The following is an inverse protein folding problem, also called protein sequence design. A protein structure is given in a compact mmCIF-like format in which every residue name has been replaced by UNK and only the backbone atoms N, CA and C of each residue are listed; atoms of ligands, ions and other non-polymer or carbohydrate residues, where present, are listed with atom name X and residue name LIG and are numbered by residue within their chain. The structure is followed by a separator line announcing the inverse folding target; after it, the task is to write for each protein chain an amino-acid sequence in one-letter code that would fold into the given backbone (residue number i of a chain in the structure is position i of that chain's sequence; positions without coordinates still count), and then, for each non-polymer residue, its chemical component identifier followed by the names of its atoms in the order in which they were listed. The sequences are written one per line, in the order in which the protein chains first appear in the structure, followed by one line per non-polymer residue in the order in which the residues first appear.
data_IF_707160359136
#
_entry.id   IF_707160359136
#
_cell.length_a   1.000
_cell.length_b   1.000
_cell.length_c   1.000
_cell.angle_alpha   90.00
_cell.angle_beta   90.00
_cell.angle_gamma   90.00
#
_symmetry.space_group_name_H-M   'P 1'
#
loop_
_entity.id
_entity.type
_entity.pdbx_description
1 polymer ?
#
# COMPACT_ATOMS: atom_id res chain seq x y z
N UNK A 1 -41.88 68.08 31.37
CA UNK A 1 -40.54 68.47 31.05
C UNK A 1 -39.73 67.67 31.44
N UNK A 2 -38.67 67.62 31.08
CA UNK A 2 -37.21 66.71 31.01
C UNK A 2 -37.30 65.74 29.82
N UNK A 3 -36.87 66.38 28.73
CA UNK A 3 -35.93 65.22 27.29
C UNK A 3 -34.35 65.32 28.20
N UNK A 4 -34.34 63.72 27.39
CA UNK A 4 -33.12 63.98 26.49
C UNK A 4 -32.71 62.87 25.66
N UNK A 5 -32.28 62.80 24.28
CA UNK A 5 -31.23 62.15 23.74
C UNK A 5 -31.88 61.05 23.07
N UNK A 6 -32.12 61.34 21.77
CA UNK A 6 -32.53 60.09 20.95
C UNK A 6 -31.43 59.54 19.91
N UNK A 7 -30.66 58.64 20.01
CA UNK A 7 -29.50 58.58 18.86
C UNK A 7 -30.11 57.71 17.37
N UNK A 8 -29.58 58.01 16.39
CA UNK A 8 -30.39 57.58 14.93
C UNK A 8 -29.98 56.43 14.88
N UNK A 9 -30.71 55.38 14.62
CA UNK A 9 -30.92 53.85 14.13
C UNK A 9 -31.43 54.27 12.50
N UNK A 10 -30.23 53.91 11.83
CA UNK A 10 -30.55 54.21 10.00
C UNK A 10 -31.15 52.27 9.43
N UNK A 11 -32.34 52.32 8.85
CA UNK A 11 -32.79 51.45 8.39
C UNK A 11 -31.94 50.71 7.64
N UNK A 12 -31.52 49.31 7.52
CA UNK A 12 -31.60 48.25 6.29
C UNK A 12 -32.49 47.48 6.09
N UNK A 13 -33.39 47.49 4.59
CA UNK A 13 -34.69 46.32 4.55
C UNK A 13 -33.84 45.36 4.43
N UNK A 14 -34.96 43.93 5.15
CA UNK A 14 -34.64 42.79 4.18
C UNK A 14 -34.95 42.88 2.91
N UNK A 15 -34.73 41.87 1.84
CA UNK A 15 -35.18 41.52 0.70
C UNK A 15 -35.15 39.99 0.30
N UNK A 16 -35.72 39.29 -0.10
CA UNK A 16 -36.29 37.93 -0.30
C UNK A 16 -35.31 36.91 -1.33
N UNK A 17 -34.55 36.01 -0.84
CA UNK A 17 -34.28 35.08 -1.53
C UNK A 17 -35.12 34.48 -2.71
N UNK A 18 -35.32 34.28 -3.69
CA UNK A 18 -36.28 33.55 -4.46
C UNK A 18 -34.92 32.78 -5.41
N UNK A 19 -35.64 31.60 -5.47
CA UNK A 19 -34.90 30.13 -6.09
C UNK A 19 -34.93 30.74 -8.05
N UNK A 20 -34.06 30.07 -8.41
CA UNK A 20 -33.79 30.12 -9.82
C UNK A 20 -32.82 28.73 -10.50
N UNK A 21 -33.83 28.27 -10.52
CA UNK A 21 -33.21 26.75 -11.39
C UNK A 21 -32.31 27.17 -12.43
N UNK A 22 -31.32 27.27 -13.20
CA UNK A 22 -30.75 27.16 -14.52
C UNK A 22 -29.76 26.18 -14.56
N UNK A 23 -29.39 25.59 -15.86
CA UNK A 23 -28.72 24.92 -16.70
C UNK A 23 -28.08 25.14 -16.53
N UNK A 24 -26.47 24.58 -16.00
CA UNK A 24 -25.09 24.65 -16.66
C UNK A 24 -25.28 23.70 -17.96
N UNK A 25 -24.59 24.27 -19.18
CA UNK A 25 -24.03 23.58 -19.74
C UNK A 25 -22.53 22.98 -19.87
N UNK A 26 -22.20 21.70 -20.63
CA UNK A 26 -21.23 21.19 -20.92
C UNK A 26 -20.24 21.60 -21.48
N UNK A 27 -19.06 21.87 -20.52
CA UNK A 27 -18.15 21.76 -21.50
C UNK A 27 -16.96 23.09 -21.80
N UNK A 28 -16.27 23.21 -20.75
CA UNK A 28 -14.74 24.23 -20.77
C UNK A 28 -13.39 23.12 -20.28
N UNK A 29 -12.73 22.45 -20.97
CA UNK A 29 -11.59 21.15 -20.39
C UNK A 29 -10.34 22.67 -19.53
N UNK A 30 -10.64 22.10 -18.33
CA UNK A 30 -9.53 22.99 -17.20
C UNK A 30 -8.26 23.02 -18.35
N UNK A 31 -7.44 24.05 -17.72
CA UNK A 31 -6.25 24.25 -18.69
C UNK A 31 -5.28 23.49 -17.83
N UNK A 32 -4.49 23.00 -18.56
CA UNK A 32 -3.32 22.28 -18.09
C UNK A 32 -2.73 22.56 -16.73
N UNK A 33 -2.50 22.17 -15.94
CA UNK A 33 -2.01 22.35 -14.22
C UNK A 33 -0.73 22.24 -14.56
N UNK A 34 -0.16 23.56 -14.47
CA UNK A 34 1.27 24.09 -14.20
C UNK A 34 1.64 22.44 -13.12
N UNK A 35 2.10 21.63 -13.68
CA UNK A 35 3.61 21.05 -13.50
C UNK A 35 4.68 21.54 -12.46
N UNK A 36 4.78 21.91 -11.59
CA UNK A 36 6.12 22.36 -10.62
C UNK A 36 6.88 21.35 -11.35
N UNK A 37 8.15 22.06 -12.21
CA UNK A 37 9.13 21.60 -12.11
C UNK A 37 10.16 20.74 -11.18
N UNK A 38 10.09 19.20 -11.74
CA UNK A 38 10.71 18.31 -11.00
C UNK A 38 11.86 19.20 -10.08
N UNK A 39 11.81 19.18 -8.63
CA UNK A 39 13.29 19.30 -7.90
C UNK A 39 14.56 18.43 -8.61
N UNK A 40 15.72 19.40 -8.68
CA UNK A 40 16.85 18.58 -9.08
C UNK A 40 17.20 17.80 -8.37
N UNK A 41 17.55 16.55 -8.86
CA UNK A 41 17.95 14.79 -8.82
C UNK A 41 19.05 15.48 -7.28
N UNK A 42 18.59 14.98 -6.11
CA UNK A 42 19.26 14.57 -4.81
C UNK A 42 20.31 14.32 -5.00
N UNK A 43 20.99 13.38 -6.04
CA UNK A 43 22.44 13.32 -5.99
C UNK A 43 23.19 14.47 -7.01
N UNK A 44 22.38 15.16 -7.49
CA UNK A 44 23.13 16.63 -7.84
C UNK A 44 22.98 18.24 -6.90
N UNK A 45 22.50 17.55 -5.42
CA UNK A 45 23.28 18.80 -4.61
C UNK A 45 24.05 18.35 -3.95
N UNK A 46 25.09 19.21 -3.68
CA UNK A 46 26.69 19.53 -2.50
C UNK A 46 26.25 19.45 -1.43
N UNK A 47 26.47 18.64 -0.67
CA UNK A 47 26.19 18.46 0.95
C UNK A 47 27.21 19.52 1.52
N UNK A 48 26.73 20.72 1.92
CA UNK A 48 27.18 21.61 2.37
C UNK A 48 27.67 21.37 4.35
N UNK A 49 28.05 20.34 4.30
CA UNK A 49 27.83 20.05 5.78
C UNK A 49 29.74 19.97 6.31
N UNK A 50 29.88 20.62 6.95
CA UNK A 50 31.64 20.05 6.89
C UNK A 50 31.89 19.01 8.27
N UNK A 51 33.32 17.80 7.74
CA UNK A 51 32.99 16.93 8.85
C UNK A 51 33.05 17.11 9.70
N UNK A 52 32.71 16.36 10.71
CA UNK A 52 33.02 16.65 12.46
C UNK A 52 34.14 16.52 12.73
N UNK A 53 34.96 17.83 13.29
CA UNK A 53 36.19 17.77 13.74
C UNK A 53 36.98 18.05 15.23
N UNK A 54 35.31 18.18 16.10
CA UNK A 54 35.16 18.43 17.37
C UNK A 54 35.29 16.80 18.03
N UNK A 55 35.39 16.80 19.30
CA UNK A 55 35.30 15.36 20.54
C UNK A 55 35.05 15.21 20.16
N UNK A 56 33.33 15.39 19.77
CA UNK A 56 31.93 15.21 19.90
C UNK A 56 31.43 14.77 21.38
N UNK A 57 30.00 14.03 20.79
CA UNK A 57 29.45 14.02 22.62
C UNK A 57 28.75 12.19 22.41
N UNK A 58 29.24 12.39 23.08
CA UNK A 58 28.40 10.70 23.73
C UNK A 58 27.33 10.39 24.50
N UNK A 59 26.10 10.05 23.61
CA UNK A 59 25.12 9.24 24.38
C UNK A 59 25.09 8.16 25.03
N UNK A 60 23.99 8.25 26.30
CA UNK A 60 24.14 6.58 26.44
C UNK A 60 22.51 6.73 27.18
N UNK A 61 21.92 5.79 27.74
CA UNK A 61 20.38 5.69 28.83
C UNK A 61 19.38 6.21 27.64
N UNK A 62 18.30 6.37 28.61
CA UNK A 62 17.09 7.14 28.13
C UNK A 62 17.64 8.88 28.70
N UNK A 63 17.19 9.36 27.14
CA UNK A 63 17.36 10.87 27.19
C UNK A 63 16.56 11.72 28.93
N UNK A 64 16.87 12.50 30.05
CA UNK A 64 15.80 12.68 30.89
C UNK A 64 14.92 13.84 30.53
N UNK A 65 15.25 14.56 29.46
CA UNK A 65 14.43 15.85 28.73
C UNK A 65 14.27 15.99 27.38
N UNK A 66 13.56 16.71 26.54
CA UNK A 66 14.00 17.07 25.23
C UNK A 66 15.45 17.59 25.31
N UNK A 67 16.00 17.13 24.64
CA UNK A 67 17.70 17.54 23.74
C UNK A 67 17.87 18.23 22.34
N UNK A 68 18.76 18.91 22.44
CA UNK A 68 18.56 19.47 20.95
C UNK A 68 20.29 18.85 20.59
N UNK A 69 20.59 18.19 19.48
CA UNK A 69 22.10 17.90 18.97
C UNK A 69 22.25 18.59 17.68
N UNK A 70 23.25 18.66 17.98
CA UNK A 70 24.31 20.20 16.83
C UNK A 70 25.26 19.90 16.21
N UNK A 71 25.34 20.82 14.58
CA UNK A 71 26.76 20.52 14.35
C UNK A 71 27.66 20.95 15.26
N UNK A 72 27.57 21.95 15.95
CA UNK A 72 28.74 22.23 17.03
C UNK A 72 29.49 20.77 17.75
N UNK A 73 28.69 20.17 18.44
CA UNK A 73 28.66 19.20 19.22
C UNK A 73 28.56 17.70 18.58
N UNK A 74 28.70 17.54 17.43
CA UNK A 74 29.39 16.84 16.11
C UNK A 74 30.55 16.01 16.60
N UNK A 75 30.52 14.51 16.38
CA UNK A 75 30.09 14.03 16.27
C UNK A 75 28.91 13.43 17.36
N UNK A 76 27.73 13.49 17.67
CA UNK A 76 26.78 12.36 18.57
C UNK A 76 27.22 11.28 18.76
N UNK A 77 27.45 10.08 19.49
CA UNK A 77 27.55 8.85 19.03
C UNK A 77 27.39 7.79 19.88
N UNK A 78 26.21 6.90 20.00
CA UNK A 78 25.59 6.00 20.54
C UNK A 78 26.39 4.51 19.89
N UNK A 79 27.34 4.16 21.37
CA UNK A 79 27.51 3.18 21.00
C UNK A 79 26.84 2.04 21.99
N UNK A 80 25.78 1.97 22.29
CA UNK A 80 25.36 0.52 23.21
C UNK A 80 23.61 0.83 22.26
N UNK A 81 22.59 1.37 23.14
CA UNK A 81 21.77 2.61 23.16
C UNK A 81 21.60 3.65 23.65
N UNK A 82 20.33 4.43 23.03
CA UNK A 82 19.42 5.79 23.41
C UNK A 82 18.49 5.63 23.31
N UNK A 83 17.85 6.03 24.58
CA UNK A 83 16.14 6.28 24.47
C UNK A 83 15.58 7.28 24.09
N UNK A 84 14.58 7.71 23.71
CA UNK A 84 13.65 8.70 23.91
C UNK A 84 12.38 8.42 24.34
N UNK A 85 12.27 8.87 25.68
CA UNK A 85 11.38 8.41 26.65
C UNK A 85 9.82 9.12 25.57
N UNK A 86 8.66 8.27 26.41
CA UNK A 86 7.24 9.33 25.92
C UNK A 86 7.66 10.49 26.33
N UNK A 87 6.75 11.71 25.78
CA UNK A 87 6.72 12.77 26.15
C UNK A 87 7.89 13.75 25.88
N UNK A 88 8.89 12.89 25.65
CA UNK A 88 10.30 13.49 25.39
C UNK A 88 10.50 13.65 23.93
N UNK A 89 11.41 14.92 23.21
CA UNK A 89 11.72 15.11 21.88
C UNK A 89 13.50 14.82 21.92
N UNK A 90 13.71 14.52 21.09
CA UNK A 90 14.87 14.68 20.24
C UNK A 90 15.56 15.18 18.92
N UNK A 91 15.89 16.81 19.13
CA UNK A 91 15.52 17.45 17.85
C UNK A 91 17.27 17.63 17.52
N UNK A 92 17.40 16.72 15.81
CA UNK A 92 17.96 17.05 15.30
C UNK A 92 18.26 18.17 14.06
N UNK A 93 19.55 19.11 14.49
CA UNK A 93 19.62 20.46 14.05
C UNK A 93 20.26 19.99 12.43
N UNK A 94 20.38 21.07 11.32
CA UNK A 94 21.10 20.79 10.34
C UNK A 94 22.69 20.40 10.87
N UNK A 95 23.23 19.93 9.83
CA UNK A 95 24.62 19.34 9.73
C UNK A 95 24.62 18.70 11.11
N UNK A 96 24.16 18.37 11.97
CA UNK A 96 24.22 17.45 13.62
C UNK A 96 24.27 16.06 12.87
N UNK A 97 25.24 15.65 12.76
CA UNK A 97 26.10 14.28 12.48
C UNK A 97 25.59 12.94 13.87
N UNK A 98 25.06 12.08 13.63
CA UNK A 98 24.53 11.02 14.69
C UNK A 98 25.78 9.76 13.87
N UNK A 99 26.59 9.05 14.70
CA UNK A 99 27.45 7.78 14.38
C UNK A 99 26.81 6.83 15.20
N UNK A 100 26.66 5.52 15.45
CA UNK A 100 25.96 4.39 15.98
C UNK A 100 26.73 3.44 16.12
N UNK A 101 27.44 2.49 16.77
CA UNK A 101 28.42 1.72 17.27
C UNK A 101 27.69 0.48 16.30
N UNK A 102 28.22 -0.84 16.14
CA UNK A 102 27.73 -1.98 16.03
C UNK A 102 26.84 -2.14 16.84
N UNK A 103 25.69 -2.79 15.93
CA UNK A 103 24.66 -3.31 17.30
C UNK A 103 23.91 -2.14 18.06
N UNK A 104 24.46 -0.90 17.90
CA UNK A 104 24.00 0.23 18.17
C UNK A 104 22.23 0.58 18.63
N UNK A 105 21.21 1.03 19.16
CA UNK A 105 19.77 1.33 19.09
C UNK A 105 19.42 2.53 19.68
N UNK A 106 18.52 3.13 18.49
CA UNK A 106 18.16 4.57 19.23
C UNK A 106 16.54 3.79 18.93
N UNK A 107 16.12 4.00 20.65
CA UNK A 107 14.79 3.52 20.83
C UNK A 107 13.79 5.10 21.27
N UNK A 108 12.89 5.21 20.08
CA UNK A 108 11.59 6.55 20.60
C UNK A 108 10.36 6.16 20.73
N UNK A 109 9.97 6.29 22.21
CA UNK A 109 8.64 6.17 22.64
C UNK A 109 8.07 7.96 22.74
N UNK A 110 8.84 8.79 22.13
CA UNK A 110 8.73 10.20 22.41
C UNK A 110 8.71 10.68 20.87
N UNK A 111 9.32 11.72 20.31
CA UNK A 111 9.65 12.38 18.96
C UNK A 111 11.07 12.30 19.01
N UNK A 112 11.16 11.93 17.54
CA UNK A 112 12.08 12.12 16.66
C UNK A 112 12.52 12.95 15.60
N UNK A 113 13.32 14.67 15.85
CA UNK A 113 12.70 15.24 14.36
C UNK A 113 13.94 15.86 14.06
N UNK A 114 14.36 15.00 12.99
CA UNK A 114 15.63 15.89 11.92
C UNK A 114 15.03 16.62 10.99
N UNK A 115 15.58 17.99 11.43
CA UNK A 115 15.26 19.04 10.89
C UNK A 115 16.48 19.44 10.15
N UNK A 116 17.05 18.97 8.78
CA UNK A 116 17.59 19.03 7.63
C UNK A 116 17.54 20.20 7.23
N UNK A 117 18.49 20.83 6.07
CA UNK A 117 18.00 21.68 5.31
C UNK A 117 18.84 21.04 3.69
N UNK A 118 18.29 21.58 2.72
CA UNK A 118 18.59 21.10 1.09
C UNK A 118 19.99 20.30 1.52
N UNK A 119 21.14 21.69 0.84
CA UNK A 119 22.39 21.32 1.42
C UNK A 119 23.00 21.56 2.28
N UNK A 120 22.23 21.25 3.74
CA UNK A 120 22.59 21.10 5.03
C UNK A 120 22.31 20.10 5.58
N UNK A 121 22.18 18.39 5.45
CA UNK A 121 21.47 17.42 5.65
C UNK A 121 22.00 17.15 7.00
N UNK A 122 20.51 16.50 7.90
CA UNK A 122 20.97 15.70 9.02
C UNK A 122 21.97 14.23 8.05
N UNK A 123 22.52 14.03 9.04
CA UNK A 123 23.54 12.44 8.69
C UNK A 123 23.39 11.43 9.89
N UNK A 124 22.50 10.41 10.07
CA UNK A 124 22.34 9.17 10.97
C UNK A 124 23.54 8.11 10.18
N UNK A 125 24.29 7.71 11.02
CA UNK A 125 25.56 6.55 10.03
C UNK A 125 26.02 5.82 11.22
N UNK A 126 26.45 4.42 10.34
CA UNK A 126 27.53 4.07 10.91
C UNK A 126 28.42 4.17 11.39
N UNK A 127 29.18 4.23 12.86
CA UNK A 127 30.42 4.54 13.45
C UNK A 127 31.71 4.22 12.56
N UNK A 128 31.03 3.39 12.55
CA UNK A 128 32.37 1.81 11.21
C UNK A 128 32.02 1.36 10.17
N UNK A 129 32.60 1.55 9.10
CA UNK A 129 31.90 0.99 7.85
C UNK A 129 31.80 -0.47 7.77
N UNK A 130 31.12 -1.36 7.17
CA UNK A 130 30.48 -2.36 7.02
C UNK A 130 30.07 -3.19 8.60
N UNK A 131 30.10 -2.49 9.65
CA UNK A 131 29.63 -3.30 10.88
C UNK A 131 28.41 -2.59 11.08
N UNK A 132 27.18 -3.02 10.64
CA UNK A 132 25.86 -2.37 10.93
C UNK A 132 25.20 -1.75 12.43
N UNK A 133 25.02 -0.98 12.65
CA UNK A 133 23.86 -0.70 13.92
C UNK A 133 22.78 -1.42 13.43
N UNK A 134 22.20 -1.23 14.68
CA UNK A 134 20.99 -2.77 14.99
C UNK A 134 19.91 -1.79 14.36
N UNK A 135 19.20 -0.67 14.85
CA UNK A 135 18.13 0.15 14.21
C UNK A 135 17.91 1.48 14.63
N UNK A 136 16.63 2.14 14.36
CA UNK A 136 15.80 3.26 15.02
C UNK A 136 14.88 2.77 15.09
N UNK A 137 13.72 1.97 15.86
CA UNK A 137 12.57 1.68 16.64
C UNK A 137 11.63 2.47 17.00
N UNK A 138 10.66 3.17 16.82
CA UNK A 138 9.90 4.47 16.89
C UNK A 138 8.50 3.32 17.51
N UNK A 139 8.25 3.69 18.90
CA UNK A 139 6.99 2.65 19.45
C UNK A 139 6.39 3.57 20.28
N UNK A 140 5.20 3.71 20.19
CA UNK A 140 4.44 4.90 20.76
C UNK A 140 5.04 5.88 20.29
N UNK A 141 5.69 6.94 19.51
CA UNK A 141 6.20 7.90 19.48
C UNK A 141 6.23 7.99 17.93
N UNK A 142 6.93 9.29 17.06
CA UNK A 142 6.53 9.77 15.89
C UNK A 142 7.98 10.18 15.55
N UNK A 143 7.95 10.54 14.30
CA UNK A 143 9.29 10.95 13.36
C UNK A 143 9.08 11.17 12.00
N UNK A 144 10.09 12.27 12.58
CA UNK A 144 9.47 13.21 11.61
C UNK A 144 10.92 13.51 10.82
N UNK A 145 11.12 13.36 9.36
CA UNK A 145 12.84 13.56 8.48
C UNK A 145 12.20 14.57 7.61
N UNK A 146 13.54 15.45 8.08
CA UNK A 146 13.14 16.65 6.55
C UNK A 146 15.26 16.67 6.18
N UNK A 147 14.93 16.55 4.90
CA UNK A 147 16.66 16.71 4.33
C UNK A 147 17.58 15.78 5.34
N UNK A 148 17.10 14.66 5.10
CA UNK A 148 17.81 13.49 6.27
C UNK A 148 18.48 12.40 5.26
N UNK A 149 19.86 12.16 5.73
CA UNK A 149 20.53 11.06 5.28
C UNK A 149 20.61 9.93 6.12
N UNK A 150 20.13 8.28 6.41
CA UNK A 150 20.04 7.49 6.79
C UNK A 150 21.15 6.19 6.77
N UNK A 151 22.01 5.71 7.14
CA UNK A 151 22.93 4.75 6.06
C UNK A 151 23.80 4.11 7.16
N UNK A 152 23.67 2.71 6.43
CA UNK A 152 24.22 1.54 7.34
C UNK A 152 23.55 0.95 8.59
N UNK A 153 22.47 1.27 8.98
CA UNK A 153 22.16 0.72 9.99
C UNK A 153 21.06 -1.18 9.45
N UNK A 154 20.15 -1.65 10.32
CA UNK A 154 19.32 -2.79 9.91
C UNK A 154 20.49 -4.05 10.40
N UNK A 155 21.13 -4.33 11.50
CA UNK A 155 22.06 -5.10 11.80
C UNK A 155 21.06 -6.32 11.07
N UNK A 156 21.93 -7.27 10.96
CA UNK A 156 21.01 -8.78 10.75
C UNK A 156 21.31 -9.45 12.07
N UNK A 157 20.15 -9.77 12.68
CA UNK A 157 20.89 -10.81 13.84
C UNK A 157 20.26 -12.22 13.62
N UNK A 158 20.04 -12.73 14.67
CA UNK A 158 19.52 -14.29 14.46
C UNK A 158 18.29 -14.53 13.65
N UNK A 159 18.36 -15.14 12.42
CA UNK A 159 17.18 -15.57 11.53
C UNK A 159 15.99 -14.49 11.40
N UNK A 160 14.98 -14.93 10.35
CA UNK A 160 14.20 -13.93 10.13
C UNK A 160 14.31 -13.47 8.61
N UNK A 161 12.89 -13.28 8.06
CA UNK A 161 12.97 -12.66 6.62
C UNK A 161 12.56 -10.99 6.40
N UNK A 162 11.88 -10.80 6.14
CA UNK A 162 12.01 -9.20 5.27
C UNK A 162 11.02 -8.45 5.89
N UNK A 163 10.51 -8.89 7.04
CA UNK A 163 9.25 -8.52 7.70
C UNK A 163 9.89 -8.05 9.13
N UNK A 164 10.92 -9.12 9.43
CA UNK A 164 11.63 -9.65 11.17
C UNK A 164 12.60 -7.90 11.51
N UNK A 165 12.98 -7.45 10.44
CA UNK A 165 14.29 -6.04 10.71
C UNK A 165 14.20 -5.49 9.56
N UNK A 166 14.32 -4.21 10.15
CA UNK A 166 14.63 -3.02 9.51
C UNK A 166 16.23 -1.81 9.94
N UNK A 167 16.74 -0.73 9.07
CA UNK A 167 17.06 -0.01 9.55
C UNK A 167 16.35 0.88 10.14
N UNK A 168 15.14 1.34 9.67
CA UNK A 168 14.24 1.75 10.14
C UNK A 168 12.61 1.63 10.56
N UNK A 169 11.80 1.58 11.99
CA UNK A 169 11.06 0.28 12.68
C UNK A 169 10.25 1.28 12.82
N UNK A 170 8.74 1.35 12.31
CA UNK A 170 7.83 2.29 13.08
C UNK A 170 6.58 1.43 13.27
N UNK A 171 6.29 1.18 14.46
CA UNK A 171 5.05 1.11 15.22
C UNK A 171 3.93 1.40 15.46
N UNK A 172 2.97 1.44 15.54
CA UNK A 172 1.61 1.97 15.18
C UNK A 172 0.58 1.37 16.58
N UNK A 173 -0.20 1.60 16.89
CA UNK A 173 -1.56 1.15 17.79
C UNK A 173 -2.14 -0.31 17.80
N UNK A 174 -2.12 -0.64 16.12
CA UNK A 174 -2.80 -1.84 15.98
C UNK A 174 -3.79 -1.83 15.45
N UNK A 175 -4.83 -0.41 14.99
CA UNK A 175 -6.00 0.13 14.82
C UNK A 175 -5.77 0.26 13.21
N UNK A 176 -6.55 -0.46 12.19
CA UNK A 176 -6.21 -0.90 10.92
C UNK A 176 -6.52 0.19 10.54
N UNK A 177 -7.49 1.75 10.98
CA UNK A 177 -7.33 2.99 10.89
C UNK A 177 -6.42 3.90 10.04
N UNK A 178 -5.12 3.24 10.69
CA UNK A 178 -3.88 3.85 10.72
C UNK A 178 -3.16 4.86 11.36
N UNK A 179 -2.34 5.07 11.55
CA UNK A 179 -1.66 6.02 12.67
C UNK A 179 -0.52 6.92 11.62
N UNK A 180 -0.92 7.51 11.73
CA UNK A 180 -0.01 9.17 10.89
C UNK A 180 1.45 9.09 11.61
N UNK A 181 3.01 8.95 11.61
CA UNK A 181 3.56 8.76 12.60
C UNK A 181 4.85 9.06 12.08
N UNK A 182 4.50 9.05 10.77
CA UNK A 182 5.83 9.47 9.90
C UNK A 182 5.79 10.08 8.96
N UNK A 183 6.81 11.66 9.44
CA UNK A 183 6.76 12.76 8.48
C UNK A 183 8.44 12.62 7.46
N UNK A 184 8.10 12.38 6.61
CA UNK A 184 9.68 12.74 5.30
C UNK A 184 9.42 13.53 4.07
N UNK A 185 10.63 14.37 4.36
CA UNK A 185 10.75 15.19 3.13
C UNK A 185 12.43 15.17 2.34
N UNK A 186 12.29 14.77 1.62
CA UNK A 186 13.27 14.73 0.85
C UNK A 186 14.64 13.49 1.44
N UNK A 187 13.97 12.63 2.25
CA UNK A 187 14.86 11.60 2.74
C UNK A 187 15.29 10.31 2.48
N UNK A 188 17.10 10.08 2.59
CA UNK A 188 17.73 9.22 1.83
C UNK A 188 17.83 8.12 3.23
N UNK A 189 17.41 6.62 3.13
CA UNK A 189 17.91 5.37 3.30
C UNK A 189 18.71 4.94 2.69
N UNK A 190 19.80 4.80 3.15
CA UNK A 190 20.54 3.89 1.89
C UNK A 190 21.93 2.90 3.12
N UNK A 191 21.74 1.40 2.20
CA UNK A 191 22.80 0.24 2.56
C UNK A 191 21.91 -0.34 3.94
N UNK A 192 21.11 -0.23 3.91
CA UNK A 192 20.47 -1.09 5.08
C UNK A 192 20.98 -2.69 5.11
N UNK A 193 21.37 -3.54 6.17
CA UNK A 193 21.70 -4.84 6.06
C UNK A 193 20.76 -5.95 6.50
N UNK A 194 19.41 -5.16 6.34
CA UNK A 194 18.39 -6.23 6.35
C UNK A 194 17.37 -4.84 4.92
N UNK A 195 15.71 -4.81 5.71
CA UNK A 195 15.24 -4.25 5.20
C UNK A 195 15.41 -2.41 5.47
N UNK A 196 15.07 -1.89 4.44
CA UNK A 196 15.19 -0.15 4.54
C UNK A 196 14.30 0.15 5.21
N UNK A 197 13.20 0.11 5.10
CA UNK A 197 12.03 0.85 6.83
C UNK A 197 10.79 -0.21 6.50
N UNK A 198 10.39 -0.50 8.43
CA UNK A 198 9.18 -1.32 7.79
C UNK A 198 8.46 -0.42 8.73
N UNK A 199 7.00 -0.36 8.16
CA UNK A 199 5.48 0.65 8.87
C UNK A 199 4.92 -1.18 9.27
N UNK A 200 4.86 -1.73 10.79
CA UNK A 200 4.23 -2.11 10.94
C UNK A 200 2.83 -1.58 12.18
N UNK A 201 1.84 -2.48 12.55
CA UNK A 201 1.18 -1.83 13.48
C UNK A 201 0.32 -0.75 13.41
N UNK A 202 -0.37 -0.66 11.78
CA UNK A 202 -0.81 -0.13 11.00
C UNK A 202 -0.48 1.59 11.57
N UNK A 203 1.03 1.51 11.71
CA UNK A 203 2.22 2.75 11.03
C UNK A 203 1.92 3.37 9.65
N UNK A 204 1.81 4.46 9.51
CA UNK A 204 1.86 4.99 8.37
C UNK A 204 2.20 5.92 7.82
N UNK A 205 3.07 6.51 6.95
CA UNK A 205 3.31 8.05 6.66
C UNK A 205 2.06 8.88 6.67
N UNK A 206 2.58 10.68 6.85
CA UNK A 206 1.79 11.58 7.29
C UNK A 206 1.53 11.73 5.71
N UNK A 207 0.62 12.39 5.61
CA UNK A 207 0.07 13.42 4.04
C UNK A 207 0.95 14.27 3.69
N UNK A 208 1.03 14.01 2.41
CA UNK A 208 2.13 15.41 2.13
C UNK A 208 3.35 15.94 2.25
N UNK A 209 4.04 14.78 2.88
CA UNK A 209 5.60 14.65 2.67
C UNK A 209 5.87 14.20 1.05
N UNK A 210 7.19 14.64 1.01
CA UNK A 210 8.09 14.63 -0.39
C UNK A 210 8.96 13.76 -0.33
N UNK A 211 9.65 12.95 -1.90
CA UNK A 211 10.49 12.36 -1.95
C UNK A 211 11.78 11.47 -0.75
N UNK A 212 10.59 10.10 -1.11
CA UNK A 212 11.94 8.79 -0.06
C UNK A 212 12.66 8.15 -1.14
N UNK A 213 13.73 8.07 -0.85
CA UNK A 213 14.42 7.25 -0.97
C UNK A 213 15.32 6.19 -0.80
N UNK A 214 14.64 4.67 -0.94
CA UNK A 214 15.36 3.98 0.20
C UNK A 214 16.37 2.90 -1.36
N UNK A 215 17.48 2.81 -0.73
CA UNK A 215 18.63 2.16 -1.77
C UNK A 215 19.62 1.15 -1.09
N UNK A 216 19.81 -0.02 -1.89
CA UNK A 216 21.19 -0.80 -1.38
C UNK A 216 21.01 -1.81 -0.22
N UNK A 217 19.51 -1.58 0.09
CA UNK A 217 19.05 -2.52 1.56
C UNK A 217 19.06 -3.93 0.71
N UNK A 218 19.30 -5.00 1.74
CA UNK A 218 19.85 -6.07 1.70
C UNK A 218 18.70 -7.36 1.42
N UNK A 219 17.28 -6.29 1.99
CA UNK A 219 16.01 -7.47 1.74
C UNK A 219 15.01 -5.98 1.03
N UNK A 220 14.63 -5.95 1.25
CA UNK A 220 13.34 -4.74 0.92
C UNK A 220 13.67 -3.19 0.91
N UNK A 221 12.71 -2.68 0.09
CA UNK A 221 13.18 -0.98 0.45
C UNK A 221 11.96 -1.18 1.53
N UNK A 222 10.73 -1.48 1.52
CA UNK A 222 9.72 -0.79 2.50
C UNK A 222 8.79 -1.92 2.79
N UNK A 223 8.34 -2.33 3.46
CA UNK A 223 7.29 -3.67 4.09
C UNK A 223 6.14 -2.25 4.94
N UNK A 224 4.96 -2.52 4.51
CA UNK A 224 4.31 -1.70 5.33
C UNK A 224 2.68 -2.53 4.80
N UNK A 225 1.91 -2.11 6.11
CA UNK A 225 0.56 -2.63 6.82
C UNK A 225 -0.63 -2.80 5.04
N UNK A 226 -1.40 -3.07 5.05
CA UNK A 226 -2.25 -2.75 3.78
C UNK A 226 -3.28 -1.38 3.94
N UNK A 227 -3.60 -1.33 5.14
CA UNK A 227 -3.75 -0.34 5.60
C UNK A 227 -2.79 1.22 4.85
N UNK A 228 -1.59 1.54 4.88
CA UNK A 228 -0.61 2.05 4.72
C UNK A 228 -0.48 2.62 3.02
N UNK A 229 -0.51 1.30 2.57
CA UNK A 229 -0.17 1.88 0.89
C UNK A 229 -0.80 2.98 0.05
N UNK A 230 -2.16 3.52 0.73
CA UNK A 230 -2.10 4.80 0.52
C UNK A 230 -1.64 5.79 0.46
N UNK A 231 -0.56 5.93 1.33
CA UNK A 231 0.55 6.66 1.85
C UNK A 231 1.61 6.77 1.83
N UNK A 232 2.00 6.01 0.67
CA UNK A 232 4.08 5.83 -0.05
C UNK A 232 4.48 7.22 -0.83
N UNK A 233 5.27 7.28 0.33
CA UNK A 233 6.01 9.00 -0.59
C UNK A 233 6.47 8.76 -2.11
N UNK A 234 6.13 9.74 -2.95
CA UNK A 234 6.91 9.25 -4.62
C UNK A 234 8.51 9.53 -3.83
N UNK A 235 8.99 8.52 -4.92
CA UNK A 235 10.76 8.58 -4.88
C UNK A 235 10.86 7.36 -4.91
N UNK A 236 12.16 6.74 -5.33
CA UNK A 236 12.98 5.16 -5.43
C UNK A 236 12.67 4.32 -4.46
N UNK A 237 12.07 2.88 -4.75
CA UNK A 237 12.58 1.64 -4.20
C UNK A 237 12.80 0.57 -5.01
N UNK A 238 13.99 0.82 -6.38
CA UNK A 238 14.44 0.38 -6.71
C UNK A 238 16.11 0.33 -6.38
N UNK A 239 16.86 -1.01 -6.75
CA UNK A 239 18.27 -0.74 -6.63
C UNK A 239 18.68 -1.40 -4.55
N UNK A 240 17.53 -2.30 -4.23
CA UNK A 240 17.31 -3.49 -3.26
C UNK A 240 17.98 -4.86 -3.59
N UNK A 241 18.01 -5.62 -2.54
CA UNK A 241 17.90 -6.95 -2.93
C UNK A 241 16.46 -7.69 -3.29
N UNK A 242 15.83 -7.04 -3.09
CA UNK A 242 14.18 -7.21 -3.65
C UNK A 242 13.33 -5.81 -3.81
N UNK A 243 13.52 -5.11 -5.25
CA UNK A 243 12.73 -4.20 -5.52
C UNK A 243 11.42 -4.32 -5.98
N UNK A 244 10.89 -4.70 -4.33
CA UNK A 244 9.59 -4.39 -4.10
C UNK A 244 8.92 -3.68 -3.16
N UNK A 245 7.89 -2.88 -3.04
CA UNK A 245 7.06 -2.85 -1.70
C UNK A 245 6.71 -3.80 -1.33
N UNK A 246 7.07 -4.35 -0.25
CA UNK A 246 6.56 -5.73 0.78
C UNK A 246 4.74 -5.11 1.49
N UNK A 247 3.98 -6.06 0.80
CA UNK A 247 2.23 -6.04 1.82
C UNK A 247 2.20 -7.39 2.37
N UNK A 248 2.69 -7.13 3.50
CA UNK A 248 2.42 -8.41 4.56
C UNK A 248 0.74 -8.79 4.60
N UNK A 249 0.64 -10.20 4.66
CA UNK A 249 -1.08 -10.64 5.00
C UNK A 249 -1.90 -9.77 6.41
N UNK A 250 -2.30 -8.73 6.49
CA UNK A 250 -3.17 -8.34 7.38
C UNK A 250 -4.62 -7.85 6.61
N UNK A 251 -5.72 -8.62 7.61
CA UNK A 251 -7.13 -8.19 6.98
C UNK A 251 -7.28 -6.77 7.16
N UNK A 252 -8.22 -6.48 6.33
CA UNK A 252 -8.17 -5.20 5.34
C UNK A 252 -9.57 -4.65 5.36
N UNK A 253 -9.98 -3.95 6.97
CA UNK A 253 -11.44 -3.43 6.91
C UNK A 253 -11.51 -3.20 8.60
N UNK A 254 -12.89 -2.42 8.92
CA UNK A 254 -12.71 -2.02 9.99
C UNK A 254 -14.27 -2.47 10.54
N UNK A 255 -14.67 -2.99 11.30
CA UNK A 255 -16.27 -3.15 11.66
C UNK A 255 -16.77 -1.71 11.59
N UNK A 256 -17.77 -1.31 10.84
CA UNK A 256 -18.70 -0.25 11.17
C UNK A 256 -18.06 1.04 10.88
N UNK A 257 -16.99 1.14 10.48
CA UNK A 257 -15.99 2.28 9.48
C UNK A 257 -16.20 2.25 8.26
N UNK A 258 -14.81 3.19 7.47
CA UNK A 258 -14.67 3.26 6.20
C UNK A 258 -13.19 3.19 6.79
N UNK A 259 -12.83 2.78 5.49
CA UNK A 259 -11.26 2.27 5.51
C UNK A 259 -11.06 2.48 3.84
N UNK A 260 -10.68 3.28 3.27
CA UNK A 260 -10.22 3.19 1.89
C UNK A 260 -9.10 3.52 1.54
N UNK A 261 -8.04 3.11 1.03
CA UNK A 261 -6.68 3.28 0.61
C UNK A 261 -6.53 3.35 -1.22
N UNK A 262 -5.60 4.08 -1.91
CA UNK A 262 -5.46 4.07 -2.94
C UNK A 262 -3.84 3.35 -3.27
N UNK A 263 -3.62 2.55 -4.04
CA UNK A 263 -1.64 1.89 -4.15
C UNK A 263 -1.68 2.93 -5.21
N UNK A 264 -0.88 3.66 -5.50
CA UNK A 264 -0.44 4.22 -6.56
C UNK A 264 1.29 3.82 -7.07
N UNK A 265 1.40 3.91 -8.25
CA UNK A 265 2.83 3.35 -9.28
C UNK A 265 3.74 4.08 -7.94
N UNK A 266 5.10 3.50 -7.80
CA UNK A 266 6.21 3.96 -7.00
C UNK A 266 7.31 3.18 -8.06
N UNK A 267 7.29 2.89 -9.45
CA UNK A 267 8.31 2.25 -10.10
C UNK A 267 8.70 1.18 -10.15
N UNK A 268 8.05 0.15 -9.00
CA UNK A 268 8.39 -0.95 -8.03
C UNK A 268 7.42 -1.60 -8.19
N UNK A 269 7.17 -2.92 -8.40
CA UNK A 269 5.91 -3.96 -7.46
C UNK A 269 5.55 -3.54 -6.25
N UNK A 270 3.94 -3.61 -6.05
CA UNK A 270 3.74 -4.15 -4.72
C UNK A 270 3.65 -5.78 -4.59
N UNK A 271 5.01 -6.34 -3.44
CA UNK A 271 4.73 -7.52 -3.39
C UNK A 271 3.59 -7.68 -1.93
N UNK A 272 2.65 -8.97 -3.08
CA UNK A 272 1.51 -8.84 -1.81
C UNK A 272 1.97 -10.69 -1.40
N UNK A 273 2.23 -10.42 0.21
CA UNK A 273 2.13 -11.44 1.34
C UNK A 273 3.32 -11.64 1.03
N UNK A 274 4.13 -12.51 1.92
CA UNK A 274 5.06 -13.32 2.70
C UNK A 274 5.21 -14.18 2.77
N UNK A 275 6.74 -14.89 2.81
CA UNK A 275 7.04 -16.69 3.04
C UNK A 275 6.37 -17.17 4.13
N UNK A 276 6.20 -16.01 5.22
CA UNK A 276 5.97 -16.24 6.59
C UNK A 276 4.46 -16.20 6.98
N UNK A 277 3.80 -15.92 5.99
CA UNK A 277 2.19 -15.88 5.89
C UNK A 277 1.53 -17.50 5.78
N UNK A 278 1.34 -17.47 7.00
CA UNK A 278 0.31 -19.12 7.58
C UNK A 278 -0.78 -19.83 6.16
N UNK A 279 -1.50 -18.66 5.99
CA UNK A 279 -2.56 -18.58 5.24
C UNK A 279 -2.37 -17.51 3.53
N UNK A 280 -1.96 -17.95 3.05
CA UNK A 280 -1.65 -16.57 2.00
C UNK A 280 -2.92 -15.84 1.13
N UNK A 281 -3.60 -15.05 2.22
CA UNK A 281 -4.86 -14.65 1.71
C UNK A 281 -5.01 -12.67 2.21
N UNK A 282 -5.29 -12.48 1.26
CA UNK A 282 -5.26 -10.87 1.78
C UNK A 282 -7.20 -10.52 1.91
N UNK A 283 -7.85 -10.25 2.23
CA UNK A 283 -9.03 -10.28 3.22
C UNK A 283 -9.28 -8.70 2.84
N UNK A 284 -10.24 -8.48 1.79
CA UNK A 284 -11.16 -6.83 1.59
C UNK A 284 -12.40 -6.98 2.07
N UNK A 285 -12.80 -6.26 3.15
CA UNK A 285 -14.13 -6.08 4.07
C UNK A 285 -13.28 -7.28 5.06
N UNK A 286 -14.34 -6.56 6.00
CA UNK A 286 -14.39 -7.24 7.44
C UNK A 286 -15.68 -7.01 8.61
N UNK A 287 -15.89 -8.27 9.15
CA UNK A 287 -16.92 -7.68 9.77
C UNK A 287 -18.13 -7.60 9.30
N UNK A 288 -19.50 -6.78 10.34
CA UNK A 288 -20.67 -6.60 9.72
C UNK A 288 -20.73 -5.17 9.92
N UNK A 289 -21.34 -4.28 8.65
CA UNK A 289 -21.78 -2.77 8.51
C UNK A 289 -20.65 -2.11 8.26
N UNK A 290 -19.29 -2.37 7.82
CA UNK A 290 -17.95 -1.22 7.46
C UNK A 290 -17.90 -1.73 5.55
N UNK A 291 -17.27 -0.47 5.52
CA UNK A 291 -16.86 0.01 4.17
C UNK A 291 -15.25 -0.30 3.97
N UNK A 292 -14.95 -1.16 2.92
CA UNK A 292 -13.30 -1.57 2.66
C UNK A 292 -13.28 -1.40 1.36
N UNK A 293 -12.75 -0.24 1.20
CA UNK A 293 -12.12 0.09 -0.45
C UNK A 293 -11.07 0.23 -0.93
N UNK A 294 -9.99 -1.28 -1.62
CA UNK A 294 -8.78 -1.02 -1.92
C UNK A 294 -9.08 -0.77 -3.65
N UNK A 295 -8.69 0.57 -3.73
CA UNK A 295 -7.92 1.15 -5.37
C UNK A 295 -6.64 0.78 -5.21
N UNK A 296 -6.37 0.43 -6.87
CA UNK A 296 -5.25 0.31 -7.57
C UNK A 296 -5.17 1.75 -8.56
N UNK A 297 -4.14 2.30 -8.61
CA UNK A 297 -4.25 3.54 -9.73
C UNK A 297 -3.67 3.04 -10.99
N UNK A 298 -3.99 3.58 -12.12
CA UNK A 298 -3.17 3.03 -13.61
C UNK A 298 -1.76 2.72 -13.37
N UNK A 299 -1.10 2.21 -14.01
CA UNK A 299 0.47 1.95 -14.02
C UNK A 299 0.90 0.84 -12.62
N UNK A 300 0.34 0.79 -11.83
CA UNK A 300 0.80 -0.14 -10.85
C UNK A 300 0.79 -1.53 -10.76
N UNK A 301 1.59 -2.41 -9.82
CA UNK A 301 1.85 -3.67 -10.71
C UNK A 301 1.42 -4.23 -9.17
N UNK A 302 1.12 -5.20 -9.29
CA UNK A 302 0.18 -6.19 -7.92
C UNK A 302 1.59 -7.75 -8.45
N UNK A 303 2.47 -7.75 -7.78
CA UNK A 303 2.99 -9.05 -7.46
C UNK A 303 3.02 -10.36 -6.29
N UNK A 304 2.45 -11.33 -6.84
CA UNK A 304 1.69 -12.01 -5.90
C UNK A 304 2.32 -13.30 -5.34
N UNK A 305 2.88 -13.34 -4.06
CA UNK A 305 3.37 -14.55 -3.64
C UNK A 305 2.82 -16.08 -4.45
N UNK A 306 3.79 -17.03 -4.54
CA UNK A 306 3.01 -17.92 -4.83
C UNK A 306 2.12 -18.54 -3.84
N UNK A 307 0.83 -19.60 -4.23
CA UNK A 307 -0.42 -19.27 -3.43
C UNK A 307 -1.17 -18.47 -2.93
N UNK A 308 -0.63 -17.06 -3.40
CA UNK A 308 -1.91 -16.28 -2.58
C UNK A 308 -2.95 -16.18 -3.77
N UNK A 309 -3.81 -15.52 -2.85
CA UNK A 309 -4.97 -14.94 -3.23
C UNK A 309 -5.48 -13.33 -3.11
N UNK A 310 -6.16 -12.41 -3.16
CA UNK A 310 -7.12 -11.36 -2.78
C UNK A 310 -8.55 -11.74 -2.83
N UNK A 311 -8.68 -12.02 -1.88
CA UNK A 311 -10.25 -12.09 -1.04
C UNK A 311 -11.36 -10.94 -1.33
N UNK A 312 -12.29 -10.50 -1.55
CA UNK A 312 -13.04 -8.82 -1.82
C UNK A 312 -14.35 -9.72 -1.49
N UNK A 313 -15.02 -9.37 -0.17
CA UNK A 313 -16.12 -9.76 0.16
C UNK A 313 -16.99 -8.81 0.40
N UNK A 314 -17.87 -8.40 -0.07
CA UNK A 314 -18.88 -7.78 -0.79
C UNK A 314 -20.20 -7.67 0.47
N UNK A 315 -20.25 -8.57 1.06
CA UNK A 315 -21.32 -9.04 2.08
C UNK A 315 -21.00 -8.22 3.25
N UNK A 316 -19.45 -8.45 3.63
CA UNK A 316 -18.43 -7.45 4.68
C UNK A 316 -17.76 -5.90 4.00
N UNK A 317 -18.72 -5.42 3.00
CA UNK A 317 -18.49 -4.41 2.63
C UNK A 317 -16.97 -3.89 1.80
N UNK A 318 -16.61 -4.82 1.69
CA UNK A 318 -15.30 -4.99 0.49
C UNK A 318 -15.86 -4.59 -0.65
N UNK A 319 -14.45 -3.92 -1.89
CA UNK A 319 -14.77 -3.14 -2.64
C UNK A 319 -13.27 -3.45 -3.83
N UNK A 320 -13.18 -3.62 -4.64
CA UNK A 320 -11.91 -3.63 -5.24
C UNK A 320 -11.95 -2.44 -6.83
N UNK A 321 -11.40 -1.59 -6.42
CA UNK A 321 -11.43 -0.65 -7.91
C UNK A 321 -10.31 -0.42 -8.63
N UNK A 322 -10.01 -1.24 -9.43
CA UNK A 322 -8.79 -1.43 -10.51
C UNK A 322 -9.30 -0.92 -11.79
N UNK A 323 -9.28 0.46 -11.95
CA UNK A 323 -9.52 1.05 -13.22
C UNK A 323 -7.87 1.79 -13.99
N UNK A 324 -7.31 0.82 -14.91
CA UNK A 324 -6.35 1.22 -15.68
C UNK A 324 -6.48 2.31 -16.86
N UNK A 325 -5.65 2.18 -17.55
CA UNK A 325 -5.69 3.21 -19.06
C UNK A 325 -5.05 2.34 -19.94
N UNK A 326 -5.81 2.14 -21.25
CA UNK A 326 -4.48 1.60 -22.36
C UNK A 326 -3.26 1.99 -22.21
N UNK A 327 -2.67 3.10 -21.96
CA UNK A 327 -1.39 3.51 -21.90
C UNK A 327 -0.49 3.09 -20.40
N UNK A 328 -1.34 2.78 -19.47
CA UNK A 328 -0.77 2.63 -18.22
C UNK A 328 -1.99 1.40 -17.48
N UNK A 329 -1.67 0.36 -18.05
CA UNK A 329 -2.46 -0.88 -17.47
C UNK A 329 -2.49 -1.34 -15.93
N UNK A 330 -3.45 -1.68 -15.34
CA UNK A 330 -3.05 -2.33 -13.81
C UNK A 330 -2.46 -3.89 -14.42
N UNK A 331 -1.42 -3.92 -13.24
CA UNK A 331 -0.81 -5.37 -13.72
C UNK A 331 -1.08 -6.20 -12.56
N UNK A 332 -1.63 -7.24 -12.18
CA UNK A 332 -1.81 -8.31 -11.73
C UNK A 332 -1.25 -9.47 -11.24
N UNK A 333 0.04 -10.20 -11.03
CA UNK A 333 1.30 -11.38 -11.88
C UNK A 333 1.89 -11.37 -10.65
N UNK A 334 2.59 -13.00 -10.85
CA UNK A 334 3.15 -14.04 -9.70
C UNK A 334 4.59 -13.10 -9.85
N UNK A 335 5.22 -12.76 -8.23
CA UNK A 335 6.10 -12.59 -7.49
C UNK A 335 7.31 -13.66 -7.71
N UNK A 336 6.99 -14.76 -8.54
CA UNK A 336 8.13 -15.57 -8.61
C UNK A 336 9.24 -15.44 -9.84
N UNK A 337 10.14 -15.54 -10.16
CA UNK A 337 11.25 -15.58 -10.21
C UNK A 337 11.39 -15.61 -11.47
N UNK A 338 10.31 -16.79 -11.87
CA UNK A 338 10.04 -17.61 -13.08
C UNK A 338 8.62 -17.96 -13.29
N UNK A 339 7.63 -16.76 -13.81
CA UNK A 339 6.17 -16.81 -13.58
C UNK A 339 5.76 -17.84 -14.30
N UNK A 340 4.57 -18.87 -13.70
CA UNK A 340 4.43 -19.84 -13.88
C UNK A 340 2.73 -19.86 -14.04
N UNK A 341 1.90 -20.17 -14.63
CA UNK A 341 0.71 -20.19 -14.34
C UNK A 341 0.15 -20.97 -13.63
N UNK A 342 -0.44 -20.62 -12.47
CA UNK A 342 -1.01 -20.95 -11.56
C UNK A 342 0.20 -20.88 -10.33
N UNK A 343 0.68 -19.90 -10.03
CA UNK A 343 1.78 -19.74 -9.49
C UNK A 343 0.75 -19.17 -8.30
N UNK A 344 -0.03 -18.17 -8.29
CA UNK A 344 -1.17 -17.31 -7.28
C UNK A 344 -2.57 -18.27 -7.68
N UNK A 345 -2.83 -17.98 -6.94
CA UNK A 345 -4.68 -18.50 -6.99
C UNK A 345 -5.57 -17.53 -7.61
N UNK A 346 -5.63 -16.14 -7.31
CA UNK A 346 -6.71 -15.50 -8.22
C UNK A 346 -7.06 -14.38 -8.00
N UNK A 347 -7.84 -13.87 -8.14
CA UNK A 347 -9.07 -12.75 -7.66
C UNK A 347 -10.02 -13.69 -7.21
N UNK A 348 -10.60 -13.27 -5.61
CA UNK A 348 -11.91 -13.88 -5.51
C UNK A 348 -12.96 -13.57 -4.66
N UNK A 349 -13.85 -13.00 -5.65
CA UNK A 349 -14.83 -12.81 -4.99
C UNK A 349 -16.23 -13.21 -4.24
N UNK A 350 -16.03 -13.18 -2.77
CA UNK A 350 -16.84 -13.91 -2.07
C UNK A 350 -18.36 -13.49 -1.89
N UNK A 351 -19.08 -13.71 -3.51
CA UNK A 351 -20.44 -13.42 -3.72
C UNK A 351 -20.27 -12.28 -5.02
N UNK A 352 -21.29 -12.09 -5.07
CA UNK A 352 -21.51 -11.31 -6.37
C UNK A 352 -20.68 -9.93 -6.18
N UNK A 353 -20.13 -9.48 -6.81
CA UNK A 353 -19.85 -7.87 -6.35
C UNK A 353 -20.39 -6.68 -6.23
N UNK A 354 -20.08 -5.85 -5.50
CA UNK A 354 -21.79 -4.76 -5.26
C UNK A 354 -20.79 -3.39 -6.68
N UNK A 355 -21.03 -2.83 -6.61
CA UNK A 355 -21.48 -1.39 -7.52
C UNK A 355 -20.02 -0.55 -7.44
N UNK A 356 -19.30 -0.67 -6.24
CA UNK A 356 -17.97 -0.36 -5.76
C UNK A 356 -17.21 -0.93 -5.97
N UNK A 357 -17.13 -2.05 -6.62
CA UNK A 357 -16.10 -3.19 -7.40
C UNK A 357 -15.78 -2.70 -8.82
N UNK A 358 -15.03 -2.49 -9.73
CA UNK A 358 -14.53 -2.01 -11.07
C UNK A 358 -13.37 -2.98 -11.07
N UNK A 359 -13.20 -3.71 -12.51
CA UNK A 359 -11.75 -3.84 -13.46
C UNK A 359 -11.80 -3.13 -14.42
N UNK A 360 -11.18 -2.74 -14.33
CA UNK A 360 -10.76 -1.63 -15.82
C UNK A 360 -9.37 -1.39 -16.33
N UNK A 361 -9.04 -2.25 -17.80
CA UNK A 361 -7.77 -1.66 -18.10
C UNK A 361 -6.64 -2.44 -17.52
N UNK A 362 -6.63 -3.78 -17.03
CA UNK A 362 -5.73 -4.31 -16.23
C UNK A 362 -5.25 -5.49 -17.40
N UNK A 363 -4.36 -5.95 -16.75
CA UNK A 363 -3.72 -7.61 -16.83
C UNK A 363 -3.63 -8.43 -15.81
N UNK A 364 -4.63 -9.55 -16.12
CA UNK A 364 -4.09 -10.73 -14.77
C UNK A 364 -3.71 -12.00 -15.27
N UNK A 365 -2.67 -12.46 -14.85
CA UNK A 365 -1.75 -13.32 -15.27
C UNK A 365 -1.40 -14.36 -14.30
N UNK A 366 -0.65 -15.57 -14.87
CA UNK A 366 -0.09 -16.65 -14.10
C UNK A 366 -0.92 -17.20 -12.64
N UNK A 367 -2.35 -16.74 -12.76
CA UNK A 367 -3.07 -16.88 -11.66
C UNK A 367 -3.56 -18.65 -12.05
N UNK A 368 -4.63 -19.11 -11.32
CA UNK A 368 -5.09 -20.20 -11.48
C UNK A 368 -4.74 -21.44 -10.95
N UNK A 369 -3.78 -21.04 -9.20
CA UNK A 369 -3.97 -21.88 -8.78
C UNK A 369 -4.79 -22.57 -7.85
N UNK A 370 -4.99 -24.03 -7.68
CA UNK A 370 -5.92 -24.33 -6.28
C UNK A 370 -6.58 -24.40 -5.43
N UNK A 371 -7.41 -23.79 -4.94
CA UNK A 371 -8.11 -22.97 -3.68
C UNK A 371 -8.20 -24.15 -2.54
N UNK A 372 -7.42 -23.94 -1.29
CA UNK A 372 -7.99 -25.11 -0.07
C UNK A 372 -9.50 -24.42 0.55
N UNK A 373 -10.21 -23.73 0.29
CA UNK A 373 -11.25 -23.25 1.33
C UNK A 373 -12.23 -22.51 0.04
N UNK A 374 -12.21 -22.36 -1.07
CA UNK A 374 -13.01 -22.03 -1.94
C UNK A 374 -13.46 -22.93 -2.62
N UNK A 375 -14.91 -23.32 -3.11
CA UNK A 375 -15.57 -23.76 -3.87
C UNK A 375 -16.55 -23.10 -5.60
N UNK A 376 -16.03 -22.85 -6.02
CA UNK A 376 -16.70 -22.58 -7.59
C UNK A 376 -18.30 -22.94 -7.56
N UNK A 377 -19.00 -21.64 -7.60
CA UNK A 377 -20.07 -22.30 -8.00
C UNK A 377 -20.96 -22.35 -9.38
N UNK A 378 -20.06 -22.50 -10.51
CA UNK A 378 -20.62 -22.58 -11.84
C UNK A 378 -21.24 -24.03 -12.09
N UNK A 379 -21.51 -24.21 -13.25
CA UNK A 379 -22.10 -25.51 -13.47
C UNK A 379 -20.82 -26.66 -14.26
N UNK A 380 -19.40 -26.00 -13.68
CA UNK A 380 -18.90 -26.59 -13.82
C UNK A 380 -17.30 -26.20 -14.85
N UNK A 381 -16.53 -27.33 -15.46
CA UNK A 381 -15.88 -26.91 -16.31
C UNK A 381 -15.32 -28.13 -16.85
N UNK A 382 -15.72 -28.09 -18.30
CA UNK A 382 -15.25 -29.33 -19.32
C UNK A 382 -14.17 -29.48 -18.99
N UNK A 383 -13.20 -30.53 -19.63
CA UNK A 383 -14.15 -31.88 -19.57
C UNK A 383 -15.02 -32.45 -18.24
N UNK A 384 -15.41 -33.60 -18.43
CA UNK A 384 -15.90 -33.94 -17.32
C UNK A 384 -15.24 -35.13 -16.19
N UNK A 385 -15.07 -34.73 -15.31
CA UNK A 385 -14.23 -34.92 -14.56
C UNK A 385 -13.00 -34.66 -13.56
N UNK A 386 -12.77 -33.20 -14.17
CA UNK A 386 -12.24 -32.28 -13.11
C UNK A 386 -12.80 -31.67 -11.54
N UNK A 387 -12.01 -31.79 -10.53
CA UNK A 387 -12.91 -31.68 -9.60
C UNK A 387 -13.18 -29.82 -9.56
N UNK A 388 -14.35 -29.37 -9.48
CA UNK A 388 -14.88 -27.99 -9.71
C UNK A 388 -14.98 -27.64 -8.44
N UNK A 389 -14.42 -28.13 -7.23
CA UNK A 389 -14.50 -27.18 -5.80
C UNK A 389 -12.97 -27.25 -5.58
N UNK A 390 -12.07 -27.56 -6.24
CA UNK A 390 -10.73 -27.11 -6.36
C UNK A 390 -9.99 -26.14 -7.49
N UNK A 391 -11.16 -26.15 -8.67
CA UNK A 391 -10.75 -25.49 -9.92
C UNK A 391 -10.84 -23.51 -9.11
N UNK A 392 -10.07 -23.17 -9.79
CA UNK A 392 -10.26 -21.78 -9.46
C UNK A 392 -9.66 -20.76 -10.60
N UNK A 393 -10.60 -20.57 -11.47
CA UNK A 393 -10.14 -19.33 -12.04
C UNK A 393 -9.34 -18.57 -12.11
N UNK A 394 -8.51 -17.52 -12.61
CA UNK A 394 -8.17 -16.18 -12.20
C UNK A 394 -8.79 -14.85 -11.62
N UNK A 395 -9.99 -15.30 -12.19
CA UNK A 395 -10.92 -14.61 -11.09
C UNK A 395 -11.98 -15.37 -10.89
N UNK A 396 -12.50 -15.73 -9.78
CA UNK A 396 -13.65 -16.32 -9.10
C UNK A 396 -14.93 -15.57 -8.15
N UNK A 397 -15.97 -15.76 -8.85
CA UNK A 397 -16.95 -15.68 -7.96
C UNK A 397 -18.09 -16.75 -7.30
N UNK A 398 -17.60 -16.96 -5.57
CA UNK A 398 -17.35 -18.44 -5.22
C UNK A 398 -19.04 -18.19 -4.64
N UNK A 399 -19.97 -17.55 -5.03
CA UNK A 399 -21.55 -17.40 -4.11
C UNK A 399 -22.37 -16.57 -4.76
N UNK A 400 -23.56 -16.99 -4.59
CA UNK A 400 -24.99 -16.33 -4.81
C UNK A 400 -25.65 -15.87 -3.95
N UNK A 401 -26.06 -14.46 -4.13
CA UNK A 401 -26.54 -13.32 -3.52
C UNK A 401 -28.49 -13.63 -4.08
N UNK A 402 -29.21 -13.88 -3.39
CA UNK A 402 -30.36 -13.81 -4.04
C UNK A 402 -30.78 -12.59 -3.88
N UNK A 403 -31.22 -12.33 -4.69
CA UNK A 403 -32.06 -10.99 -5.50
C UNK A 403 -30.82 -9.69 -5.73
N UNK A 404 -29.30 -10.12 -5.89
CA UNK A 404 -28.28 -8.89 -6.47
C UNK A 404 -28.33 -9.76 -7.61
N UNK A 405 -28.66 -8.74 -8.73
CA UNK A 405 -28.43 -9.32 -10.67
C UNK A 405 -27.06 -8.64 -10.53
N UNK A 406 -25.73 -9.81 -11.42
CA UNK A 406 -24.53 -9.17 -11.35
C UNK A 406 -24.61 -8.67 -12.47
N UNK A 407 -23.12 -7.76 -12.40
CA UNK A 407 -22.90 -6.41 -13.19
C UNK A 407 -21.53 -6.93 -13.72
N UNK A 408 -21.99 -6.12 -15.19
CA UNK A 408 -19.84 -6.50 -15.97
C UNK A 408 -19.06 -5.63 -15.03
N UNK A 409 -18.28 -6.16 -13.82
CA UNK A 409 -17.47 -5.84 -13.25
C UNK A 409 -16.03 -5.57 -13.62
N UNK A 410 -15.69 -6.11 -14.74
CA UNK A 410 -14.23 -6.60 -15.59
C UNK A 410 -14.32 -6.14 -16.88
N UNK A 411 -13.90 -5.23 -17.66
CA UNK A 411 -14.00 -4.98 -18.69
C UNK A 411 -12.89 -4.32 -19.52
N UNK A 412 -12.30 -4.27 -21.13
CA UNK A 412 -11.31 -4.07 -21.20
C UNK A 412 -9.90 -4.63 -20.83
N UNK A 413 -10.21 -6.14 -20.43
CA UNK A 413 -8.74 -6.58 -19.58
C UNK A 413 -8.48 -7.52 -19.97
N UNK A 414 -7.16 -7.68 -20.06
CA UNK A 414 -6.38 -8.87 -20.36
C UNK A 414 -6.14 -9.84 -19.30
N UNK A 415 -6.87 -11.43 -19.96
CA UNK A 415 -6.77 -12.37 -18.78
C UNK A 415 -5.78 -13.51 -19.68
N UNK A 416 -4.41 -13.96 -18.85
CA UNK A 416 -3.61 -14.91 -19.61
C UNK A 416 -3.19 -16.05 -18.27
N UNK A 417 -2.50 -16.82 -19.07
CA UNK A 417 -1.68 -17.64 -18.57
C UNK A 417 -1.98 -18.20 -17.39
N UNK A 418 -3.70 -18.97 -17.52
CA UNK A 418 -4.17 -19.55 -16.00
C UNK A 418 -4.00 -20.96 -16.34
N UNK A 419 -4.18 -21.43 -15.00
CA UNK A 419 -3.60 -22.79 -14.79
C UNK A 419 -5.17 -23.37 -14.93
N UNK A 420 -6.34 -22.71 -15.15
CA UNK A 420 -7.64 -23.03 -14.47
C UNK A 420 -8.36 -22.29 -16.06
N UNK A 421 -9.68 -21.80 -15.67
CA UNK A 421 -10.57 -21.14 -16.12
C UNK A 421 -10.15 -19.73 -16.04
N UNK A 422 -10.37 -18.75 -16.54
CA UNK A 422 -10.19 -17.15 -16.67
C UNK A 422 -10.96 -16.91 -15.86
N UNK A 423 -12.51 -17.13 -15.97
CA UNK A 423 -13.46 -16.41 -15.30
C UNK A 423 -14.44 -16.98 -14.63
N UNK A 424 -14.55 -17.90 -13.42
CA UNK A 424 -15.31 -18.44 -13.15
C UNK A 424 -16.78 -17.52 -12.52
N UNK A 425 -17.78 -17.94 -13.27
CA UNK A 425 -19.10 -17.29 -13.70
C UNK A 425 -19.76 -17.77 -11.79
N UNK A 426 -19.67 -17.82 -10.79
CA UNK A 426 -20.44 -18.93 -9.76
C UNK A 426 -21.58 -17.71 -9.20
N UNK A 427 -22.52 -17.36 -9.96
CA UNK A 427 -23.74 -16.70 -9.08
C UNK A 427 -24.96 -17.46 -10.33
N UNK A 428 -26.03 -16.99 -9.58
CA UNK A 428 -27.49 -17.82 -9.60
C UNK A 428 -28.53 -16.54 -10.44
N UNK A 429 -28.54 -16.63 -11.55
CA UNK A 429 -29.59 -15.36 -12.56
C UNK A 429 -29.81 -16.02 -13.68
N UNK A 430 -30.73 -15.22 -14.10
CA UNK A 430 -31.08 -15.86 -16.03
C UNK A 430 -30.75 -14.90 -16.96
N UNK A 431 -29.76 -13.70 -15.73
CA UNK A 431 -29.16 -12.39 -16.35
C UNK A 431 -27.80 -12.76 -16.65
N UNK A 432 -27.40 -13.53 -17.81
CA UNK A 432 -25.78 -13.38 -18.35
C UNK A 432 -25.30 -11.79 -18.59
N UNK A 433 -23.83 -12.40 -17.46
CA UNK A 433 -22.57 -11.68 -18.00
C UNK A 433 -21.77 -12.43 -19.03
N UNK A 434 -21.84 -11.92 -20.44
CA UNK A 434 -20.29 -12.16 -21.16
C UNK A 434 -19.33 -11.23 -20.84
N UNK A 435 -17.88 -11.86 -20.55
CA UNK A 435 -16.93 -11.44 -20.12
C UNK A 435 -15.52 -11.48 -21.55
N UNK A 436 -16.67 -12.06 -22.52
CA UNK A 436 -15.76 -12.29 -23.74
C UNK A 436 -15.45 -11.14 -24.44
N UNK A 437 -17.22 -10.14 -24.30
CA UNK A 437 -17.26 -8.92 -25.54
C UNK A 437 -15.93 -8.10 -25.60
N UNK A 438 -15.65 -7.76 -23.95
CA UNK A 438 -15.04 -6.20 -23.89
C UNK A 438 -13.25 -6.62 -23.46
N UNK A 439 -13.16 -7.99 -23.05
CA UNK A 439 -12.07 -9.02 -22.62
C UNK A 439 -11.06 -10.00 -23.63
N UNK A 440 -10.06 -10.21 -23.43
CA UNK A 440 -9.01 -10.89 -23.96
C UNK A 440 -8.84 -11.85 -23.06
N UNK A 441 -8.62 -12.94 -24.01
CA UNK A 441 -7.73 -14.56 -22.80
C UNK A 441 -6.97 -14.89 -23.95
N UNK A 442 -5.90 -15.89 -23.64
CA UNK A 442 -5.11 -16.23 -23.83
C UNK A 442 -4.32 -17.36 -23.14
N UNK A 443 -3.71 -18.36 -23.40
CA UNK A 443 -3.16 -19.50 -22.44
C UNK A 443 -4.01 -19.90 -21.19
N UNK A 444 -5.26 -20.03 -21.03
CA UNK A 444 -6.18 -20.80 -20.66
C UNK A 444 -6.64 -21.87 -20.59
N UNK A 445 -5.99 -22.79 -19.21
CA UNK A 445 -6.15 -23.97 -19.31
C UNK A 445 -7.17 -25.22 -20.25
N UNK A 446 -8.72 -24.25 -19.01
CA UNK A 446 -9.58 -24.92 -19.39
C UNK A 446 -10.75 -23.51 -20.25
N UNK A 447 -12.12 -23.18 -19.42
CA UNK A 447 -12.98 -22.23 -20.17
C UNK A 447 -12.25 -20.82 -19.83
N UNK A 448 -12.38 -19.80 -20.89
CA UNK A 448 -12.41 -18.40 -20.99
C UNK A 448 -13.47 -17.91 -19.80
N UNK A 449 -14.66 -18.52 -19.76
CA UNK A 449 -15.13 -18.23 -18.67
C UNK A 449 -16.38 -19.45 -18.39
N UNK A 450 -16.94 -19.70 -17.33
CA UNK A 450 -17.52 -20.95 -17.17
C UNK A 450 -18.93 -20.64 -16.96
N UNK A 451 -19.99 -21.62 -17.59
CA UNK A 451 -21.29 -21.22 -17.61
C UNK A 451 -22.02 -20.86 -15.93
N UNK A 452 -22.69 -19.98 -15.31
CA UNK A 452 -23.44 -19.93 -14.15
C UNK A 452 -24.99 -20.58 -14.12
N UNK A 453 -25.21 -20.87 -12.92
CA UNK A 453 -26.71 -21.59 -12.93
C UNK A 453 -28.17 -20.40 -13.11
N UNK A 454 -28.82 -21.21 -13.43
CA UNK A 454 -30.00 -20.52 -13.84
C UNK A 454 -30.88 -20.00 -12.51
N UNK A 455 -31.54 -18.95 -12.74
CA UNK A 455 -32.21 -18.63 -11.67
C UNK A 455 -33.28 -20.21 -10.76
N UNK A 456 -33.28 -20.92 -11.46
CA UNK A 456 -33.52 -22.56 -11.31
C UNK A 456 -32.96 -23.34 -10.58
N UNK A 457 -31.50 -22.91 -10.01
CA UNK A 457 -30.42 -23.93 -10.14
C UNK A 457 -29.83 -24.56 -11.13
N UNK A 458 -30.07 -24.79 -12.44
CA UNK A 458 -30.19 -25.62 -13.14
C UNK A 458 -28.78 -25.10 -14.44
N UNK A 459 -27.69 -26.31 -14.92
CA UNK A 459 -27.54 -26.37 -15.85
C UNK A 459 -27.83 -26.45 -16.84
N UNK A 460 -27.08 -25.67 -18.09
CA UNK A 460 -27.29 -26.41 -19.44
C UNK A 460 -26.56 -27.74 -19.72
N UNK A 461 -27.26 -28.90 -20.64
CA UNK A 461 -26.04 -29.73 -20.81
C UNK A 461 -26.60 -30.11 -22.46
N UNK A 462 -25.21 -30.36 -23.02
CA UNK A 462 -23.75 -29.33 -22.29
C UNK A 462 -23.32 -28.07 -22.14
N UNK A 463 -22.95 -28.40 -21.06
CA UNK A 463 -22.23 -26.98 -20.45
C UNK A 463 -21.36 -26.66 -21.36
N UNK A 464 -21.96 -25.24 -21.60
CA UNK A 464 -21.01 -24.36 -22.54
C UNK A 464 -19.22 -24.13 -21.57
N UNK A 465 -18.52 -24.14 -22.33
CA UNK A 465 -17.32 -24.14 -22.01
C UNK A 465 -16.34 -23.32 -23.42
N UNK A 466 -16.54 -22.48 -23.57
CA UNK A 466 -15.55 -21.27 -24.72
C UNK A 466 -13.86 -21.33 -24.12
N UNK A 467 -13.42 -22.01 -25.24
CA UNK A 467 -11.74 -21.89 -25.46
C UNK A 467 -10.82 -20.61 -25.89
N UNK A 468 -9.85 -20.18 -25.10
CA UNK A 468 -9.03 -19.31 -25.63
C UNK A 468 -8.59 -20.32 -26.76
N UNK A 469 -8.17 -19.05 -28.06
CA UNK A 469 -7.30 -19.39 -29.09
C UNK A 469 -5.96 -20.08 -28.63
#
# INVERSE_FOLDING_TARGET
MLGSRVVVLRLSSCVLVAAACGDDPVGVPDAPRVIDAAPPPIDAVVDACAPPTGPGTDHANALAADELWTEADSPHRITTQVGVPAGVTLRLAPCAVVELGPDAALTVSGSLLAEGELTRRVQIRAASSGQPWRWIDVSGGALSLTHTRIEGGGAPGAGGGVTARAMVRVRGDGNPLGQALVSVDEVDLVGSASTGMILASAARFSPGGGALRITGSALAPLVLDPSAVGVVPTGTYAGNGLDAIVVPRVAFGVSGQVLAVSMQPRGVPYQMGTAEDPNPVQQVGVGTAGTAILAIEPGTTLAMLPGYRLDVDAAAGGSLVAIGTAAAPITMTSAATTPAAGDWVGLVFRGVPNAGTAIDHAVIEHAGAPGTSSTGFSCGTPPAGVDSSRTMGAIVITSTVPGVAPTAFVTNTTIRTSASNGVDRGYRADADIDFLASNTFSGIRYCTQTEPRDAGNGCPDPVPCPMAP
#
